data_IF_903701726824
#
_entry.id   IF_903701726824
#
_cell.length_a   1.000
_cell.length_b   1.000
_cell.length_c   1.000
_cell.angle_alpha   90.00
_cell.angle_beta   90.00
_cell.angle_gamma   90.00
#
_symmetry.space_group_name_H-M   'P 1'
#
loop_
_entity.id
_entity.type
_entity.pdbx_description
1 polymer ?
#
# COMPACT_ATOMS: atom_id res chain seq x y z
N UNK A 1 -25.76 16.87 30.60
CA UNK A 1 -25.34 15.25 30.29
C UNK A 1 -23.89 15.30 29.10
N UNK A 2 -24.58 15.62 28.24
CA UNK A 2 -23.74 15.84 26.61
C UNK A 2 -22.44 16.06 26.80
N UNK A 3 -21.98 17.10 27.79
CA UNK A 3 -20.58 17.42 27.47
C UNK A 3 -19.60 16.73 28.71
N UNK A 4 -20.47 16.20 29.47
CA UNK A 4 -19.62 15.22 30.59
C UNK A 4 -19.03 14.08 29.36
N UNK A 5 -20.40 13.18 28.61
CA UNK A 5 -19.73 11.98 28.27
C UNK A 5 -18.59 12.24 27.05
N UNK A 6 -18.31 13.67 26.94
CA UNK A 6 -17.16 14.15 25.80
C UNK A 6 -15.83 14.17 26.89
N UNK A 7 -15.67 14.71 27.98
CA UNK A 7 -14.74 14.85 28.61
C UNK A 7 -14.53 13.36 29.09
N UNK A 8 -15.06 12.43 29.44
CA UNK A 8 -15.26 10.66 29.76
C UNK A 8 -14.63 9.82 28.48
N UNK A 9 -15.19 10.56 27.73
CA UNK A 9 -14.31 10.10 26.02
C UNK A 9 -12.92 10.37 25.75
N UNK A 10 -12.55 11.51 26.17
CA UNK A 10 -11.11 12.63 26.10
C UNK A 10 -10.48 11.82 27.06
N UNK A 11 -10.92 11.95 28.37
CA UNK A 11 -9.72 10.88 29.49
C UNK A 11 -9.74 9.48 29.04
N UNK A 12 -10.69 8.64 28.67
CA UNK A 12 -10.41 7.22 28.34
C UNK A 12 -9.39 6.97 27.21
N UNK A 13 -9.46 8.30 25.93
CA UNK A 13 -8.32 8.34 25.93
C UNK A 13 -6.76 8.50 26.04
N UNK A 14 -6.67 9.41 27.08
CA UNK A 14 -5.68 9.52 28.13
C UNK A 14 -5.47 8.39 28.67
N UNK A 15 -5.76 7.34 29.27
CA UNK A 15 -5.16 6.19 29.89
C UNK A 15 -5.16 4.67 29.78
N UNK A 16 -5.14 4.84 27.63
CA UNK A 16 -4.96 3.35 27.68
C UNK A 16 -3.26 3.58 27.67
N UNK A 17 -2.97 2.79 28.53
CA UNK A 17 -1.55 1.83 28.82
C UNK A 17 -1.39 1.40 27.59
N UNK A 18 -0.95 1.84 26.46
CA UNK A 18 0.15 1.63 25.50
C UNK A 18 1.12 0.54 25.82
N UNK A 19 0.79 -0.58 26.20
CA UNK A 19 2.57 -1.11 26.04
C UNK A 19 3.16 -0.98 24.84
N UNK A 20 4.36 0.12 25.12
CA UNK A 20 5.54 0.40 24.60
C UNK A 20 6.02 -1.04 23.86
N UNK A 21 5.78 -1.56 22.47
CA UNK A 21 6.52 -2.63 21.95
C UNK A 21 7.69 -1.88 21.13
N UNK A 22 9.05 -1.86 21.59
CA UNK A 22 9.77 -1.25 20.51
C UNK A 22 9.46 -1.19 18.74
N UNK A 23 9.95 0.05 18.18
CA UNK A 23 9.42 -0.33 17.00
C UNK A 23 11.13 -0.99 15.87
N UNK A 24 9.88 -2.01 15.20
CA UNK A 24 11.25 -2.69 14.59
C UNK A 24 12.13 -2.08 13.76
N UNK A 25 11.36 -0.91 13.00
CA UNK A 25 12.55 -0.59 12.48
C UNK A 25 12.94 1.19 13.60
N UNK A 26 14.41 0.90 13.84
CA UNK A 26 14.86 1.88 14.38
C UNK A 26 14.51 3.20 13.91
N UNK A 27 14.21 4.16 15.10
CA UNK A 27 13.96 5.19 14.63
C UNK A 27 15.04 5.79 14.20
N UNK A 28 14.71 6.93 13.01
CA UNK A 28 15.64 7.62 12.10
C UNK A 28 16.08 7.17 11.04
N UNK A 29 15.48 5.95 10.75
CA UNK A 29 15.78 5.23 9.57
C UNK A 29 15.36 5.78 8.56
N UNK A 30 16.12 6.31 7.57
CA UNK A 30 15.98 6.92 6.09
C UNK A 30 16.45 6.04 5.01
N UNK A 31 15.06 5.45 4.24
CA UNK A 31 15.56 4.47 2.97
C UNK A 31 15.43 5.33 2.06
N UNK A 32 16.14 5.55 0.87
CA UNK A 32 15.83 6.34 0.05
C UNK A 32 15.80 4.70 -1.50
N UNK A 33 15.21 4.91 -1.84
CA UNK A 33 14.69 3.46 -3.03
C UNK A 33 14.17 4.25 -4.47
N UNK A 34 14.63 3.34 -5.45
CA UNK A 34 14.08 3.90 -6.63
C UNK A 34 13.50 2.43 -7.75
N UNK A 35 12.01 2.95 -7.63
CA UNK A 35 11.19 1.61 -8.18
C UNK A 35 11.03 1.83 -9.95
N UNK A 36 10.72 0.98 -10.51
CA UNK A 36 10.25 0.90 -12.20
C UNK A 36 8.35 0.83 -12.09
N UNK A 37 7.68 1.90 -12.40
CA UNK A 37 6.27 1.41 -12.75
C UNK A 37 6.34 1.20 -14.62
N UNK A 38 5.46 0.15 -14.70
CA UNK A 38 5.66 -0.12 -16.08
C UNK A 38 4.15 -0.77 -15.63
N UNK A 39 3.18 0.58 -16.97
CA UNK A 39 2.06 0.45 -17.48
C UNK A 39 1.84 0.45 -18.93
N UNK A 40 1.02 -0.75 -19.19
CA UNK A 40 0.84 -1.46 -20.69
C UNK A 40 -0.38 -1.38 -21.43
N UNK A 41 -1.24 -1.10 -22.12
CA UNK A 41 -2.30 -0.55 -22.92
C UNK A 41 -2.10 -1.48 -24.00
N UNK A 42 -3.17 -2.12 -24.60
CA UNK A 42 -3.58 -2.64 -25.89
C UNK A 42 -5.16 -2.64 -26.47
N UNK A 43 -5.31 -0.89 -26.79
CA UNK A 43 -6.43 -0.87 -27.42
C UNK A 43 -6.66 0.33 -28.56
N UNK A 44 -5.57 0.30 -29.07
CA UNK A 44 -5.43 1.44 -30.10
C UNK A 44 -5.34 0.12 -31.43
N UNK A 45 -5.50 0.54 -32.59
CA UNK A 45 -5.46 -0.60 -33.85
C UNK A 45 -4.34 -0.55 -34.28
N UNK A 46 -3.57 1.09 -34.24
CA UNK A 46 -2.29 0.97 -34.96
C UNK A 46 -0.82 0.29 -34.13
N UNK A 47 -0.96 -0.07 -32.77
CA UNK A 47 0.06 -0.34 -32.39
C UNK A 47 -0.59 -1.55 -31.41
N UNK A 48 -0.08 -2.92 -31.19
CA UNK A 48 0.04 -3.77 -30.94
C UNK A 48 -0.22 -3.65 -29.00
N UNK A 49 1.05 -2.85 -28.73
CA UNK A 49 1.61 -2.59 -27.45
C UNK A 49 1.63 -1.10 -27.23
N UNK A 50 0.48 -0.10 -26.04
CA UNK A 50 1.35 1.17 -25.91
C UNK A 50 1.89 0.67 -24.44
N UNK A 51 2.98 0.97 -24.06
CA UNK A 51 4.34 1.50 -22.75
C UNK A 51 4.30 2.33 -22.58
N UNK A 52 3.94 2.90 -21.11
CA UNK A 52 4.25 3.72 -20.20
C UNK A 52 5.41 2.84 -19.20
N UNK A 53 6.68 3.46 -19.10
CA UNK A 53 7.37 3.16 -18.11
C UNK A 53 7.72 4.30 -17.57
N UNK A 54 7.86 4.46 -16.15
CA UNK A 54 7.72 5.57 -15.05
C UNK A 54 9.09 4.72 -14.27
N UNK A 55 10.25 5.37 -13.53
CA UNK A 55 10.97 5.49 -12.87
C UNK A 55 10.10 6.49 -11.29
N UNK A 56 10.23 5.40 -10.31
CA UNK A 56 9.44 5.70 -9.16
C UNK A 56 10.67 5.66 -7.73
N UNK A 57 11.36 7.25 -7.93
CA UNK A 57 12.25 7.43 -7.16
C UNK A 57 11.12 7.96 -5.89
N UNK A 58 11.74 6.98 -4.76
CA UNK A 58 11.20 7.64 -3.16
C UNK A 58 12.12 7.62 -1.88
N UNK A 59 11.69 7.97 -1.16
CA UNK A 59 11.94 8.34 0.19
C UNK A 59 11.42 7.64 1.43
N UNK A 60 11.43 6.76 2.64
CA UNK A 60 10.79 6.53 3.16
C UNK A 60 11.71 6.62 4.45
N UNK A 61 11.01 7.67 5.63
CA UNK A 61 11.65 7.61 6.92
C UNK A 61 10.88 7.50 7.83
N UNK A 62 11.84 6.45 8.59
CA UNK A 62 11.10 6.59 10.01
C UNK A 62 11.37 7.03 11.07
N UNK A 63 10.51 7.98 11.71
CA UNK A 63 10.65 8.74 12.89
C UNK A 63 10.33 7.95 14.51
N UNK A 64 10.34 6.35 14.34
CA UNK A 64 10.16 6.13 15.68
C UNK A 64 8.86 5.94 15.87
N UNK A 65 8.40 4.93 17.44
CA UNK A 65 6.81 5.27 17.29
C UNK A 65 6.19 5.09 16.68
N UNK A 66 6.07 3.69 15.55
CA UNK A 66 5.63 3.44 14.55
C UNK A 66 4.90 4.77 13.82
N UNK A 67 5.59 6.22 13.56
CA UNK A 67 5.52 7.24 12.73
C UNK A 67 6.40 6.84 11.23
N UNK A 68 5.62 6.95 10.32
CA UNK A 68 6.29 6.87 8.90
C UNK A 68 6.08 7.94 8.08
N UNK A 69 6.93 8.73 7.16
CA UNK A 69 7.03 9.81 6.11
C UNK A 69 7.52 8.66 5.30
N UNK A 70 6.30 9.00 3.72
CA UNK A 70 7.37 8.63 2.55
C UNK A 70 6.33 9.61 1.49
N UNK A 71 7.79 9.76 0.18
CA UNK A 71 7.57 10.72 -0.40
C UNK A 71 7.66 10.11 -1.59
N UNK A 72 7.21 9.71 -2.54
CA UNK A 72 7.93 9.55 -4.19
C UNK A 72 7.15 10.19 -5.31
N UNK A 73 8.37 10.07 -6.15
CA UNK A 73 7.88 10.96 -7.89
C UNK A 73 7.68 10.15 -8.56
N UNK A 74 7.12 10.42 -9.88
CA UNK A 74 7.31 10.11 -10.79
C UNK A 74 7.73 10.68 -12.43
N UNK A 75 8.78 9.70 -12.71
CA UNK A 75 9.61 10.38 -13.71
C UNK A 75 9.63 9.18 -14.73
N UNK A 76 8.63 9.98 -16.23
CA UNK A 76 8.51 8.98 -16.97
C UNK A 76 9.88 8.70 -17.97
N UNK A 77 10.26 8.37 -18.30
CA UNK A 77 11.72 7.28 -19.53
C UNK A 77 11.05 7.41 -20.89
N UNK A 78 9.72 6.63 -20.56
CA UNK A 78 9.65 6.18 -21.84
C UNK A 78 7.87 5.83 -21.60
N UNK A 79 7.70 6.57 -22.96
CA UNK A 79 5.65 6.92 -22.83
C UNK A 79 5.12 7.14 -24.26
N UNK A 80 4.81 5.95 -24.68
CA UNK A 80 3.55 5.94 -25.91
C UNK A 80 1.98 6.27 -25.50
N UNK A 81 1.88 6.40 -24.28
CA UNK A 81 0.76 7.51 -23.38
C UNK A 81 0.02 8.23 -24.23
N UNK A 82 0.73 9.32 -24.27
CA UNK A 82 0.28 10.97 -24.50
C UNK A 82 1.05 12.02 -23.65
N UNK A 83 1.19 13.29 -24.02
CA UNK A 83 1.73 14.25 -23.37
C UNK A 83 1.08 14.62 -22.23
N UNK A 84 0.43 13.76 -21.58
CA UNK A 84 0.04 14.40 -19.70
C UNK A 84 1.14 13.78 -19.36
N UNK A 85 1.76 12.80 -19.71
CA UNK A 85 2.59 11.76 -19.38
C UNK A 85 3.94 12.08 -19.30
N UNK A 86 3.96 12.70 -19.58
CA UNK A 86 5.48 13.51 -20.07
C UNK A 86 6.21 14.15 -18.93
N UNK A 87 5.39 14.78 -18.03
CA UNK A 87 6.17 15.38 -17.26
C UNK A 87 6.79 14.70 -15.91
N UNK A 88 7.56 15.32 -15.18
CA UNK A 88 7.83 14.73 -13.92
C UNK A 88 6.81 15.25 -12.89
N UNK A 89 6.08 14.14 -11.63
CA UNK A 89 4.69 14.43 -11.36
C UNK A 89 5.27 13.46 -9.71
N UNK A 90 4.78 14.44 -8.60
CA UNK A 90 4.78 14.06 -7.58
C UNK A 90 3.43 12.64 -7.48
N UNK A 91 3.89 11.95 -6.92
CA UNK A 91 2.94 10.62 -7.03
C UNK A 91 2.18 10.57 -5.67
N UNK A 92 3.04 10.43 -4.30
CA UNK A 92 2.37 10.62 -3.21
C UNK A 92 3.35 11.62 -2.45
N UNK A 93 2.96 11.86 -0.76
CA UNK A 93 3.93 12.16 0.28
C UNK A 93 2.74 12.20 1.11
N UNK A 94 2.88 11.19 1.89
CA UNK A 94 2.21 10.72 2.60
C UNK A 94 3.08 10.43 4.59
N UNK A 95 2.33 10.93 5.75
CA UNK A 95 2.25 10.65 7.09
C UNK A 95 1.28 9.59 7.54
N UNK A 96 2.38 8.24 7.76
CA UNK A 96 1.14 7.23 8.34
C UNK A 96 1.95 7.42 9.69
N UNK A 97 0.73 6.54 10.91
CA UNK A 97 1.07 6.21 12.02
C UNK A 97 0.12 4.71 12.03
N UNK A 98 0.75 3.46 12.77
CA UNK A 98 0.54 2.18 12.63
C UNK A 98 0.19 2.16 14.42
N UNK A 99 -0.75 1.57 14.98
CA UNK A 99 -1.37 1.10 16.12
C UNK A 99 -1.39 -0.04 15.96
N UNK A 100 -1.23 -0.80 17.23
CA UNK A 100 -1.26 -2.26 17.05
C UNK A 100 -2.02 -3.06 18.17
N UNK A 101 -3.22 -3.45 18.55
CA UNK A 101 -3.64 -4.14 19.92
C UNK A 101 -4.07 -5.42 19.75
N UNK A 102 -3.82 -5.93 20.73
CA UNK A 102 -3.25 -7.23 21.47
C UNK A 102 -3.44 -8.25 20.57
N UNK A 103 -2.33 -7.97 19.24
CA UNK A 103 -1.64 -8.65 18.67
C UNK A 103 -2.91 -9.07 17.43
N UNK A 104 -4.14 -8.80 17.45
CA UNK A 104 -5.50 -8.88 16.37
C UNK A 104 -5.75 -8.43 15.64
N UNK A 105 -5.40 -6.88 16.10
CA UNK A 105 -6.35 -5.31 16.04
C UNK A 105 -4.89 -4.58 15.27
N UNK A 106 -5.33 -4.34 14.09
CA UNK A 106 -4.05 -3.81 13.27
C UNK A 106 -4.85 -2.64 12.76
N UNK A 107 -4.13 -1.30 13.34
CA UNK A 107 -4.73 0.17 12.45
C UNK A 107 -3.66 1.10 12.26
N UNK A 108 -4.16 1.43 10.92
CA UNK A 108 -3.27 2.21 10.40
C UNK A 108 -3.68 3.54 9.67
N UNK A 109 -3.40 4.95 10.36
CA UNK A 109 -4.00 6.22 9.67
C UNK A 109 -2.73 6.98 9.19
N UNK A 110 -2.81 6.79 8.05
CA UNK A 110 -2.69 8.31 6.73
C UNK A 110 -3.27 9.18 6.70
N UNK A 111 -2.20 9.89 6.29
CA UNK A 111 -2.59 11.43 5.72
C UNK A 111 -2.07 12.10 5.07
N UNK A 112 -2.14 12.43 3.79
CA UNK A 112 -1.24 13.29 2.92
C UNK A 112 -2.21 13.11 1.18
N UNK A 113 -1.09 13.38 0.80
CA UNK A 113 -1.36 12.96 -1.34
C UNK A 113 -0.82 11.43 -1.16
N UNK A 114 -1.71 10.70 -1.30
CA UNK A 114 -1.77 9.47 -2.49
C UNK A 114 -2.01 9.27 -3.58
N UNK A 115 -1.33 8.48 -4.08
CA UNK A 115 -1.47 7.85 -5.60
C UNK A 115 -3.13 8.36 -6.11
N UNK A 116 -3.19 8.37 -7.36
CA UNK A 116 -4.24 8.83 -8.01
C UNK A 116 -4.09 10.58 -8.14
N UNK A 117 -3.76 11.22 -7.87
CA UNK A 117 -3.61 12.69 -7.44
C UNK A 117 -4.75 12.80 -6.20
N UNK A 118 -4.98 11.75 -5.33
CA UNK A 118 -5.37 12.22 -4.32
C UNK A 118 -5.05 12.88 -3.25
N UNK A 119 -5.74 13.95 -2.32
CA UNK A 119 -4.99 14.38 -0.78
C UNK A 119 -6.12 14.05 0.32
N UNK A 120 -6.20 13.71 1.26
CA UNK A 120 -7.10 13.14 2.33
C UNK A 120 -6.47 12.49 3.35
N UNK A 121 -7.06 11.85 4.12
CA UNK A 121 -7.10 11.02 5.53
C UNK A 121 -7.19 9.82 5.48
N UNK A 122 -6.75 8.87 5.49
CA UNK A 122 -7.04 6.80 5.19
C UNK A 122 -6.65 6.37 6.47
N UNK A 123 -7.84 5.49 6.63
CA UNK A 123 -8.00 4.47 7.45
C UNK A 123 -8.04 3.06 7.14
N UNK A 124 -6.55 2.34 7.39
CA UNK A 124 -6.80 0.90 7.28
C UNK A 124 -6.96 0.06 8.51
N UNK A 125 -8.09 -0.78 8.43
CA UNK A 125 -8.06 -1.62 10.16
C UNK A 125 -8.15 -3.16 9.45
N UNK A 126 -7.44 -3.67 9.94
CA UNK A 126 -7.28 -5.57 9.89
C UNK A 126 -7.96 -5.91 11.66
N UNK A 127 -8.23 -7.25 11.46
CA UNK A 127 -8.75 -7.85 12.16
C UNK A 127 -8.81 -9.32 12.06
N UNK A 128 -7.59 -9.83 12.88
CA UNK A 128 -7.40 -10.99 12.67
C UNK A 128 -8.19 -12.26 13.48
N UNK A 129 -9.14 -12.58 12.96
CA UNK A 129 -10.66 -13.83 13.29
C UNK A 129 -9.57 -14.79 14.28
N UNK A 130 -9.19 -15.38 13.27
CA UNK A 130 -8.24 -16.69 13.87
C UNK A 130 -6.90 -17.40 12.60
N UNK A 131 -5.67 -18.24 12.46
CA UNK A 131 -5.44 -18.52 11.89
C UNK A 131 -5.26 -18.23 10.33
N UNK A 132 -6.29 -18.87 9.59
CA UNK A 132 -6.54 -18.94 8.64
C UNK A 132 -7.61 -17.80 8.25
N UNK A 133 -8.02 -16.72 8.70
CA UNK A 133 -9.37 -15.52 8.42
C UNK A 133 -9.02 -14.42 8.98
N UNK A 134 -8.86 -13.72 8.30
CA UNK A 134 -8.75 -12.33 8.89
C UNK A 134 -9.93 -11.16 7.85
N UNK A 135 -9.87 -10.08 8.86
CA UNK A 135 -11.37 -8.97 8.27
C UNK A 135 -10.33 -7.86 8.21
N UNK A 136 -10.86 -7.22 6.89
CA UNK A 136 -9.83 -5.92 6.10
C UNK A 136 -11.38 -4.78 6.15
N UNK A 137 -10.68 -3.64 6.52
CA UNK A 137 -11.32 -2.34 6.30
C UNK A 137 -10.30 -1.58 5.87
N UNK A 138 -11.04 -0.25 4.95
CA UNK A 138 -10.72 0.88 4.72
C UNK A 138 -11.55 1.70 4.42
N UNK A 139 -11.34 2.98 4.90
CA UNK A 139 -12.44 4.23 5.33
C UNK A 139 -11.21 4.94 4.35
N UNK A 140 -11.30 6.35 3.47
CA UNK A 140 -10.60 7.35 2.76
C UNK A 140 -11.97 8.49 2.96
N UNK A 141 -11.65 10.09 3.65
CA UNK A 141 -11.65 10.82 3.18
C UNK A 141 -11.28 11.61 2.35
N UNK A 142 -11.47 11.67 0.93
CA UNK A 142 -10.12 12.36 -0.31
C UNK A 142 -10.73 13.06 -0.63
N UNK A 143 -9.82 14.19 -1.50
CA UNK A 143 -10.09 15.38 -2.88
C UNK A 143 -8.79 15.48 -3.71
N UNK A 144 -9.81 16.02 -4.68
CA UNK A 144 -8.66 15.80 -5.77
C UNK A 144 -7.19 17.15 -5.67
N UNK A 145 -6.37 16.63 -5.85
CA UNK A 145 -4.97 17.69 -5.99
C UNK A 145 -4.71 17.16 -7.04
N UNK A 146 -4.86 18.12 -8.17
CA UNK A 146 -3.74 17.36 -9.55
C UNK A 146 -2.90 18.53 -9.46
N UNK A 147 -1.65 18.28 -9.51
CA UNK A 147 -0.39 19.44 -9.86
C UNK A 147 -0.03 19.36 -11.48
N UNK A 148 -0.61 18.69 -12.29
CA UNK A 148 -0.27 18.55 -13.37
C UNK A 148 -0.55 19.95 -14.35
N UNK A 149 -1.82 20.36 -14.41
CA UNK A 149 -2.37 21.55 -14.87
C UNK A 149 -2.39 22.59 -14.44
N UNK A 150 -2.17 23.04 -13.03
CA UNK A 150 -2.34 24.04 -11.93
C UNK A 150 -2.43 23.36 -10.79
N UNK A 151 -2.42 24.41 -9.53
CA UNK A 151 -2.55 23.75 -8.36
C UNK A 151 -3.93 23.97 -8.05
N UNK A 152 -4.77 23.17 -8.36
CA UNK A 152 -6.07 23.02 -7.92
C UNK A 152 -6.40 22.13 -7.22
N UNK A 153 -6.86 22.52 -5.89
CA UNK A 153 -7.06 21.52 -4.57
C UNK A 153 -9.31 21.93 -4.82
N UNK A 154 -9.51 20.38 -4.76
CA UNK A 154 -10.97 20.52 -4.51
C UNK A 154 -11.37 20.53 -2.99
N UNK A 155 -12.20 20.23 -2.55
CA UNK A 155 -12.93 20.20 -1.40
C UNK A 155 -13.05 18.51 -0.94
N UNK A 156 -12.39 18.09 0.09
CA UNK A 156 -12.36 16.91 0.13
C UNK A 156 -13.89 15.98 1.02
N UNK A 157 -14.59 16.18 -0.15
CA UNK A 157 -15.72 15.41 -0.29
C UNK A 157 -16.24 13.46 -0.49
N UNK A 158 -15.07 13.34 -1.05
CA UNK A 158 -15.20 12.08 -1.28
C UNK A 158 -15.07 10.86 -0.19
N UNK A 159 -15.81 10.58 0.03
CA UNK A 159 -15.86 9.38 1.19
C UNK A 159 -15.85 7.92 0.09
N UNK A 160 -14.49 7.14 0.44
CA UNK A 160 -14.36 5.80 0.01
C UNK A 160 -14.59 4.74 1.35
N UNK A 161 -15.26 3.37 1.13
CA UNK A 161 -15.71 2.83 2.00
C UNK A 161 -15.64 1.08 1.40
N UNK A 162 -14.30 0.33 1.83
CA UNK A 162 -14.27 -1.07 1.49
C UNK A 162 -14.09 -1.61 3.22
N UNK A 163 -14.86 -2.89 2.69
CA UNK A 163 -14.37 -3.77 3.59
C UNK A 163 -14.67 -5.29 2.96
N UNK A 164 -13.81 -6.18 3.52
CA UNK A 164 -13.28 -7.33 3.02
C UNK A 164 -12.64 -8.36 4.42
N UNK A 165 -12.65 -10.05 3.59
CA UNK A 165 -12.43 -11.04 4.33
C UNK A 165 -11.57 -11.55 3.68
N UNK A 166 -10.16 -11.85 4.58
CA UNK A 166 -9.05 -12.46 3.77
C UNK A 166 -9.15 -13.71 4.25
N UNK A 167 -8.69 -14.91 3.77
CA UNK A 167 -8.96 -16.45 3.83
C UNK A 167 -7.20 -16.85 3.72
N UNK A 168 -7.05 -17.40 4.34
CA UNK A 168 -5.28 -18.00 4.03
C UNK A 168 -5.10 -19.68 4.51
N UNK A 169 -4.86 -20.13 3.09
CA UNK A 169 -4.53 -21.48 3.54
C UNK A 169 -3.00 -22.19 3.63
N UNK A 170 -2.83 -22.13 4.96
CA UNK A 170 -1.35 -22.67 5.25
C UNK A 170 -0.50 -23.79 4.21
N UNK A 171 -1.40 -24.46 3.89
CA UNK A 171 -1.08 -25.81 3.50
C UNK A 171 -0.20 -25.82 1.82
N UNK A 172 -1.17 -24.38 0.97
CA UNK A 172 -0.85 -24.07 -0.05
C UNK A 172 -0.05 -23.05 -0.31
N UNK A 173 0.00 -22.06 0.73
CA UNK A 173 0.45 -20.65 1.04
C UNK A 173 -0.33 -19.84 -0.11
N UNK A 174 -1.58 -20.19 -0.24
CA UNK A 174 -2.69 -19.28 -0.62
C UNK A 174 -3.50 -18.70 -0.41
N UNK A 175 -3.72 -17.05 -0.69
CA UNK A 175 -4.31 -16.07 0.29
C UNK A 175 -5.73 -15.91 -0.52
N UNK A 176 -6.99 -15.94 -0.69
CA UNK A 176 -8.27 -15.91 -1.27
C UNK A 176 -8.77 -14.17 -0.46
N UNK A 177 -9.00 -13.41 -1.09
CA UNK A 177 -9.25 -12.17 -1.00
C UNK A 177 -10.69 -11.78 -1.46
N UNK A 178 -11.52 -11.41 -0.84
CA UNK A 178 -12.72 -10.55 -0.85
C UNK A 178 -13.12 -9.14 -0.79
N UNK A 179 -12.79 -8.55 -1.40
CA UNK A 179 -13.04 -7.06 -0.86
C UNK A 179 -14.82 -6.36 -1.76
N UNK A 180 -15.50 -5.60 -0.75
CA UNK A 180 -16.75 -5.26 -1.39
C UNK A 180 -16.68 -3.87 -1.13
N UNK A 181 -17.61 -2.86 -1.61
CA UNK A 181 -17.57 -1.53 -0.96
C UNK A 181 -17.94 0.05 -2.29
N UNK A 182 -17.61 1.19 -1.44
CA UNK A 182 -17.66 2.02 -2.68
C UNK A 182 -15.99 2.82 -3.20
N UNK A 183 -16.10 2.30 -4.06
CA UNK A 183 -14.42 2.60 -4.82
C UNK A 183 -13.95 4.51 -5.25
N UNK A 184 -12.98 4.56 -5.10
CA UNK A 184 -12.41 5.74 -5.60
C UNK A 184 -13.36 6.60 -6.86
N UNK A 185 -14.03 5.95 -7.84
CA UNK A 185 -15.02 6.33 -8.57
C UNK A 185 -16.30 6.48 -8.24
N UNK A 186 -16.75 6.48 -6.98
CA UNK A 186 -18.22 6.30 -6.54
C UNK A 186 -18.77 5.04 -6.69
N UNK A 187 -18.24 4.40 -7.68
CA UNK A 187 -18.72 3.08 -7.90
C UNK A 187 -18.71 2.05 -6.66
N UNK A 188 -19.96 1.10 -6.39
CA UNK A 188 -20.17 0.18 -5.81
C UNK A 188 -19.56 -1.36 -6.69
N UNK A 189 -18.37 -1.87 -5.91
CA UNK A 189 -18.45 -2.91 -6.69
C UNK A 189 -17.35 -3.74 -5.24
N UNK A 190 -17.56 -5.31 -6.11
CA UNK A 190 -16.92 -6.24 -5.35
C UNK A 190 -15.29 -7.02 -5.95
N UNK A 191 -14.09 -6.93 -5.81
CA UNK A 191 -13.23 -7.95 -6.38
C UNK A 191 -12.64 -9.10 -5.54
N UNK A 192 -13.10 -9.78 -6.10
CA UNK A 192 -12.11 -11.45 -5.58
C UNK A 192 -10.87 -11.65 -6.12
N UNK A 193 -9.95 -11.60 -5.19
CA UNK A 193 -8.55 -12.20 -5.36
C UNK A 193 -7.88 -13.30 -4.79
N UNK A 194 -7.36 -14.44 -5.85
CA UNK A 194 -6.67 -15.85 -5.69
C UNK A 194 -5.54 -15.46 -5.65
N UNK A 195 -4.29 -15.71 -4.42
CA UNK A 195 -3.19 -15.58 -4.96
C UNK A 195 -2.44 -16.52 -3.73
N UNK A 196 -1.13 -17.16 -5.56
CA UNK A 196 -0.33 -18.15 -4.08
C UNK A 196 0.81 -17.07 -4.37
N UNK A 197 1.01 -17.99 -3.12
CA UNK A 197 2.59 -17.08 -2.77
C UNK A 197 4.09 -18.28 -2.51
N UNK A 198 4.88 -17.77 -3.40
CA UNK A 198 5.98 -18.66 -3.30
C UNK A 198 7.30 -17.95 -2.68
N UNK A 199 8.24 -17.88 -2.56
CA UNK A 199 9.53 -17.36 -1.84
C UNK A 199 10.00 -16.09 -1.69
N UNK A 200 9.84 -15.82 -3.42
CA UNK A 200 10.01 -14.12 -3.70
C UNK A 200 9.08 -14.11 -5.24
N UNK A 201 8.05 -14.36 -4.83
CA UNK A 201 7.11 -14.26 -6.29
C UNK A 201 5.82 -14.50 -5.56
N UNK A 202 4.74 -13.61 -5.75
CA UNK A 202 3.20 -14.35 -5.86
C UNK A 202 2.32 -14.08 -6.90
N UNK A 203 1.89 -14.87 -7.50
CA UNK A 203 0.89 -14.94 -8.71
C UNK A 203 -0.22 -15.12 -8.23
N UNK A 204 -1.36 -14.33 -8.81
CA UNK A 204 -2.61 -14.43 -8.55
C UNK A 204 -3.71 -14.13 -9.88
N UNK A 205 -4.68 -14.27 -9.35
CA UNK A 205 -6.08 -14.11 -10.63
C UNK A 205 -7.00 -13.03 -9.34
N UNK A 206 -7.29 -12.16 -10.54
CA UNK A 206 -8.54 -11.58 -9.71
C UNK A 206 -9.89 -11.70 -10.63
N UNK A 207 -11.16 -11.29 -10.04
CA UNK A 207 -12.13 -10.97 -10.67
C UNK A 207 -12.91 -9.88 -9.98
N UNK A 208 -13.30 -8.50 -10.79
CA UNK A 208 -13.60 -7.95 -10.44
C UNK A 208 -15.14 -7.45 -11.04
N UNK A 209 -16.29 -6.81 -10.10
CA UNK A 209 -16.95 -6.59 -10.85
C UNK A 209 -17.64 -5.21 -10.34
N UNK A 210 -18.22 -4.31 -10.79
CA UNK A 210 -18.58 -2.76 -10.76
C UNK A 210 -19.79 -2.21 -11.43
N UNK A 211 -21.04 -1.55 -10.59
CA UNK A 211 -22.02 -1.47 -11.22
C UNK A 211 -22.01 -0.54 -12.50
N UNK A 212 -21.13 0.42 -12.46
CA UNK A 212 -21.22 1.29 -13.81
C UNK A 212 -19.61 1.01 -14.46
N UNK A 213 -18.80 -0.53 -13.87
CA UNK A 213 -17.57 -0.94 -15.06
C UNK A 213 -18.03 -2.30 -15.27
N UNK A 214 -19.37 -2.66 -15.13
CA UNK A 214 -19.67 -3.86 -15.51
C UNK A 214 -18.17 -5.32 -14.87
N UNK A 215 -18.41 -6.44 -15.49
CA UNK A 215 -17.29 -7.17 -15.02
C UNK A 215 -15.58 -7.21 -15.57
N UNK A 216 -15.19 -7.33 -15.00
CA UNK A 216 -13.14 -7.81 -15.32
C UNK A 216 -12.89 -8.54 -14.32
N UNK A 217 -11.59 -8.49 -14.84
CA UNK A 217 -10.63 -9.90 -14.28
C UNK A 217 -9.42 -9.55 -15.16
N UNK A 218 -8.23 -10.60 -14.49
CA UNK A 218 -7.00 -10.72 -15.06
C UNK A 218 -6.43 -11.47 -14.16
N UNK A 219 -5.07 -10.79 -14.21
CA UNK A 219 -3.74 -11.92 -13.61
C UNK A 219 -3.01 -10.79 -12.68
N UNK A 220 -2.54 -10.65 -11.18
CA UNK A 220 -1.35 -10.35 -10.75
C UNK A 220 -0.44 -10.73 -10.23
N UNK A 221 1.15 -10.36 -10.97
CA UNK A 221 2.08 -10.84 -10.65
C UNK A 221 2.60 -9.93 -9.70
N UNK A 222 3.88 -10.40 -8.24
CA UNK A 222 4.26 -9.71 -7.26
C UNK A 222 5.41 -10.18 -7.00
N UNK A 223 6.99 -9.46 -7.72
CA UNK A 223 7.90 -9.96 -7.78
C UNK A 223 8.57 -9.56 -6.96
N UNK A 224 9.55 -9.88 -5.68
CA UNK A 224 10.20 -8.86 -5.23
C UNK A 224 12.03 -8.91 -5.73
N UNK A 225 12.31 -7.22 -5.82
CA UNK A 225 13.52 -7.41 -6.10
C UNK A 225 15.05 -8.07 -5.55
N UNK A 226 15.82 -8.29 -5.84
CA UNK A 226 17.07 -8.75 -5.37
C UNK A 226 18.00 -7.22 -4.97
N UNK A 227 18.49 -6.74 -4.26
CA UNK A 227 19.19 -7.87 -3.39
C UNK A 227 18.35 -8.37 -2.28
N UNK A 228 18.34 -9.39 -2.11
CA UNK A 228 17.40 -9.80 -1.32
C UNK A 228 18.41 -10.43 0.20
N UNK A 229 19.50 -10.28 0.44
CA UNK A 229 20.61 -9.61 1.89
C UNK A 229 20.80 -7.99 1.46
N UNK A 230 20.01 -7.70 2.69
CA UNK A 230 20.79 -6.56 2.81
C UNK A 230 20.98 -5.63 4.25
N UNK A 231 21.95 -5.22 4.23
CA UNK A 231 22.78 -4.44 5.13
C UNK A 231 21.98 -2.93 6.00
N UNK A 232 21.56 -3.33 7.23
CA UNK A 232 20.58 -1.71 7.87
C UNK A 232 21.41 -0.90 7.94
N UNK A 233 21.42 0.29 7.70
CA UNK A 233 21.90 1.84 7.91
C UNK A 233 20.74 2.82 8.43
N UNK A 234 21.41 2.98 8.65
CA UNK A 234 20.69 5.14 9.11
C UNK A 234 20.02 5.61 7.65
N UNK A 235 21.03 5.60 7.01
CA UNK A 235 20.52 6.21 5.58
C UNK A 235 21.26 4.87 4.34
N UNK A 236 19.98 3.95 4.07
CA UNK A 236 19.86 3.16 2.90
C UNK A 236 19.63 4.05 1.34
N UNK A 237 19.99 3.20 0.51
CA UNK A 237 20.23 3.21 -0.31
C UNK A 237 19.60 1.70 -0.94
N UNK A 238 19.11 1.52 -2.05
CA UNK A 238 18.17 0.09 -2.08
C UNK A 238 16.97 0.48 -3.84
N UNK A 239 17.26 -0.78 -4.26
CA UNK A 239 16.12 -0.69 -5.76
C UNK A 239 14.57 -0.80 -4.62
N UNK A 240 13.59 -0.14 -5.03
CA UNK A 240 12.45 -0.53 -4.77
C UNK A 240 12.45 -2.12 -4.41
N UNK A 241 11.35 -2.88 -3.02
CA UNK A 241 11.30 -3.75 -2.54
C UNK A 241 10.76 -5.03 -3.84
N UNK A 242 9.68 -4.24 -4.60
CA UNK A 242 8.66 -5.32 -5.26
C UNK A 242 8.87 -4.33 -6.87
N UNK A 243 8.03 -5.24 -7.49
CA UNK A 243 7.85 -4.91 -8.61
C UNK A 243 6.28 -5.85 -8.84
N UNK A 244 5.12 -4.96 -9.49
CA UNK A 244 3.97 -5.21 -9.95
C UNK A 244 3.84 -5.18 -10.73
N UNK A 245 2.96 -6.73 -11.79
CA UNK A 245 2.75 -6.38 -12.50
C UNK A 245 0.97 -7.12 -12.74
N UNK A 246 -0.07 -5.70 -13.05
CA UNK A 246 -1.08 -6.41 -13.10
C UNK A 246 -1.58 -6.38 -14.60
N UNK A 247 -2.42 -7.45 -14.65
CA UNK A 247 -3.20 -7.68 -16.46
C UNK A 247 -4.37 -7.23 -16.44
N UNK A 248 -4.76 -6.51 -16.94
CA UNK A 248 -6.32 -6.25 -16.87
C UNK A 248 -7.11 -6.88 -18.47
N UNK A 249 -7.71 -7.65 -18.66
CA UNK A 249 -8.88 -8.38 -19.91
C UNK A 249 -9.22 -6.99 -20.32
N UNK A 250 -10.33 -6.21 -19.49
CA UNK A 250 -11.27 -5.41 -19.96
C UNK A 250 -10.40 -3.82 -20.53
N UNK A 251 -9.55 -3.99 -19.96
CA UNK A 251 -8.46 -2.82 -20.43
C UNK A 251 -9.16 -1.19 -19.77
N UNK A 252 -9.96 -1.89 -18.57
CA UNK A 252 -10.69 -0.29 -18.04
C UNK A 252 -9.46 0.07 -16.81
N UNK A 253 -8.99 0.76 -16.87
CA UNK A 253 -8.00 1.73 -16.23
C UNK A 253 -9.16 2.33 -14.78
N UNK A 254 -10.48 2.68 -14.58
CA UNK A 254 -10.93 3.14 -13.61
C UNK A 254 -12.43 2.53 -13.06
N UNK A 255 -12.12 1.08 -13.26
CA UNK A 255 -13.44 0.37 -12.31
C UNK A 255 -12.70 -0.30 -11.04
N UNK A 256 -13.33 -0.23 -10.25
CA UNK A 256 -12.68 -0.77 -8.72
C UNK A 256 -11.56 -0.23 -8.50
N UNK A 257 -11.07 1.03 -9.14
CA UNK A 257 -9.93 1.55 -8.47
C UNK A 257 -9.91 2.24 -7.25
N UNK A 258 -8.84 1.69 -6.02
CA UNK A 258 -8.50 2.38 -5.02
C UNK A 258 -7.49 2.57 -4.75
N UNK A 259 -7.07 3.68 -4.26
CA UNK A 259 -5.48 4.78 -3.98
C UNK A 259 -4.27 3.81 -3.04
N UNK A 260 -3.66 4.05 -3.23
CA UNK A 260 -2.38 3.33 -2.45
C UNK A 260 -1.94 4.49 -1.10
N UNK A 261 -1.60 4.13 0.09
CA UNK A 261 -1.44 4.79 1.13
C UNK A 261 0.65 4.81 1.46
N UNK A 262 1.45 3.94 0.53
CA UNK A 262 2.52 3.47 1.18
C UNK A 262 2.77 3.55 -0.94
N UNK A 263 4.26 4.12 -0.91
CA UNK A 263 4.89 3.59 -2.32
C UNK A 263 5.42 1.94 -2.97
N UNK A 264 5.47 1.11 -1.68
CA UNK A 264 5.52 0.17 -1.67
C UNK A 264 4.54 -0.81 -1.70
N UNK A 265 3.30 -0.42 -1.20
CA UNK A 265 2.37 -1.18 -0.82
C UNK A 265 2.08 -2.33 -1.86
N UNK A 266 1.59 -3.65 -1.65
CA UNK A 266 1.49 -4.29 -2.58
C UNK A 266 0.54 -5.34 -1.65
N UNK A 267 0.13 -6.46 -2.43
CA UNK A 267 -1.12 -7.60 -2.20
C UNK A 267 -0.21 -8.42 -1.51
N UNK A 268 0.80 -8.94 -1.30
CA UNK A 268 1.68 -9.88 -0.73
C UNK A 268 2.07 -9.60 1.13
N UNK A 269 2.73 -8.03 0.82
CA UNK A 269 3.29 -7.62 2.16
C UNK A 269 1.81 -7.16 2.93
N UNK A 270 0.73 -6.72 2.38
CA UNK A 270 0.14 -6.30 3.03
C UNK A 270 -0.17 -4.84 3.33
N UNK A 271 -0.96 -3.88 4.49
CA UNK A 271 -1.03 -2.71 4.74
C UNK A 271 0.59 -2.20 5.81
N UNK A 272 0.55 -3.21 6.51
CA UNK A 272 1.19 -3.11 7.81
C UNK A 272 2.04 -3.96 7.94
N UNK A 273 3.08 -3.26 9.10
CA UNK A 273 4.57 -4.25 9.18
C UNK A 273 4.29 -5.44 9.19
N UNK A 274 5.43 -6.21 8.34
CA UNK A 274 5.19 -7.88 8.31
C UNK A 274 6.17 -8.34 9.66
N UNK A 275 7.04 -7.76 10.49
CA UNK A 275 7.22 -8.29 11.54
C UNK A 275 6.37 -8.49 12.37
N UNK A 276 5.33 -7.40 12.64
CA UNK A 276 4.46 -7.24 13.76
C UNK A 276 3.05 -8.17 13.44
N UNK A 277 2.44 -7.94 11.87
CA UNK A 277 1.94 -8.61 11.61
C UNK A 277 2.08 -10.20 10.77
N UNK A 278 1.89 -10.93 12.16
CA UNK A 278 2.38 -12.67 11.33
C UNK A 278 1.69 -13.50 11.28
N UNK A 279 0.82 -13.39 10.08
CA UNK A 279 -0.57 -13.54 9.59
C UNK A 279 -0.45 -13.78 7.89
N UNK A 280 -1.37 -14.66 7.94
CA UNK A 280 -1.12 -15.08 5.85
C UNK A 280 0.38 -15.37 5.03
N UNK A 281 0.71 -14.72 4.27
CA UNK A 281 1.56 -14.18 3.97
C UNK A 281 2.80 -14.26 4.62
N UNK A 282 2.96 -13.21 5.59
CA UNK A 282 4.17 -13.00 6.47
C UNK A 282 4.80 -14.16 6.66
N UNK A 283 3.84 -15.32 7.18
CA UNK A 283 4.22 -16.52 8.17
C UNK A 283 5.42 -16.87 7.54
N UNK A 284 5.35 -16.83 6.02
CA UNK A 284 6.78 -17.17 4.90
C UNK A 284 8.07 -16.65 5.79
N UNK A 285 8.59 -17.59 5.39
CA UNK A 285 10.51 -16.85 5.74
C UNK A 285 10.13 -15.62 4.73
N UNK A 286 11.03 -14.75 5.73
CA UNK A 286 11.06 -12.78 4.92
C UNK A 286 12.00 -13.28 3.83
N UNK A 287 11.11 -12.71 2.97
CA UNK A 287 11.81 -11.78 1.52
C UNK A 287 13.42 -11.60 1.63
N UNK A 288 13.92 -10.48 2.34
CA UNK A 288 15.03 -10.09 2.62
C UNK A 288 15.48 -9.78 3.97
N UNK A 289 16.98 -11.00 3.65
CA UNK A 289 17.39 -11.30 5.01
C UNK A 289 18.08 -9.77 5.34
N UNK A 290 18.18 -9.14 6.52
CA UNK A 290 18.69 -8.04 7.16
C UNK A 290 19.87 -8.19 7.90
N UNK A 291 20.93 -7.90 7.74
CA UNK A 291 22.01 -7.51 8.28
C UNK A 291 22.40 -6.88 9.44
N UNK A 292 22.24 -6.67 10.61
CA UNK A 292 22.47 -5.71 11.40
C UNK A 292 23.86 -5.04 10.86
N UNK A 293 24.42 -3.91 11.03
CA UNK A 293 25.79 -3.32 10.45
C UNK A 293 26.11 -3.96 12.37
N UNK A 294 27.42 -4.72 12.28
CA UNK A 294 28.48 -4.95 13.23
C UNK A 294 28.87 -3.70 13.66
N UNK A 295 29.01 -3.21 14.71
CA UNK A 295 29.23 -1.75 15.58
C UNK A 295 30.41 -2.10 15.28
N UNK A 296 31.79 -1.26 15.08
CA UNK A 296 33.06 -1.19 15.04
C UNK A 296 33.34 -1.69 16.65
N UNK A 297 33.93 -2.18 17.18
CA UNK A 297 34.29 -1.80 18.72
C UNK A 297 35.43 -0.96 17.94
N UNK A 298 35.44 0.11 18.88
CA UNK A 298 36.50 1.27 19.01
C UNK A 298 37.06 0.49 20.00
N UNK A 299 38.42 -0.08 19.33
CA UNK A 299 39.46 -0.75 19.95
C UNK A 299 40.04 0.62 21.41
N UNK A 300 40.17 0.23 22.59
CA UNK A 300 40.37 1.23 23.58
C UNK A 300 41.76 2.50 23.93
#
# INVERSE_FOLDING_TARGET
MRRLCLLILICLCLRTEVGFSQPTVPAGQVDLFMGVDLNYRDITFDKLYEFLINLTPGVKWNMGKQWQVAAQALIPVYNDYGERYKRIRLNMVLLSKEFYFKERYFLKLSGGLFSDERYGLDLKAMWIANDWLAFEAQAGLTGYCSMAAGWEASTPERVTALIGADVYLNRWNTQFRVRGGRFLYEDYGVVGECMRHFKHCSVGLFASYSDQGGENGGFKVVVMIPPYRRTRRTVNFRPASNFRLTYNVMADPYTNRMYTTDPEENEREGWFDRDRLRWGSNRMAPDFQIKAKAEKEVAP
#
